data_IF_604276640620
#
_entry.id   IF_604276640620
#
_cell.length_a   1.000
_cell.length_b   1.000
_cell.length_c   1.000
_cell.angle_alpha   90.00
_cell.angle_beta   90.00
_cell.angle_gamma   90.00
#
_symmetry.space_group_name_H-M   'P 1'
#
loop_
_entity.id
_entity.type
_entity.pdbx_description
1 polymer ?
#
# COMPACT_ATOMS: atom_id res chain seq x y z
N UNK A 1 9.70 11.19 -7.83
CA UNK A 1 10.00 11.95 -6.31
C UNK A 1 8.90 10.91 -5.31
N UNK A 2 10.06 10.84 -4.41
CA UNK A 2 9.39 9.18 -3.69
C UNK A 2 8.42 9.05 -2.56
N UNK A 3 7.71 9.97 -2.68
CA UNK A 3 6.81 10.31 -1.19
C UNK A 3 6.61 9.35 -0.57
N UNK A 4 5.98 8.53 -1.02
CA UNK A 4 5.83 6.59 -0.29
C UNK A 4 5.34 5.70 -1.69
N UNK A 5 6.40 4.48 -1.62
CA UNK A 5 6.04 3.24 -2.77
C UNK A 5 5.65 1.92 -2.06
N UNK A 6 5.04 1.41 -2.98
CA UNK A 6 4.50 -0.10 -2.09
C UNK A 6 5.07 -0.53 -1.18
N UNK A 7 6.76 -0.49 -1.18
CA UNK A 7 7.71 -1.15 -0.43
C UNK A 7 7.63 -0.48 0.70
N UNK A 8 7.88 0.83 0.86
CA UNK A 8 6.94 1.01 2.03
C UNK A 8 6.22 1.02 2.87
N UNK A 9 4.35 1.39 2.13
CA UNK A 9 3.47 0.92 2.66
C UNK A 9 3.39 -0.58 3.71
N UNK A 10 4.14 -1.69 2.30
CA UNK A 10 4.45 -2.96 3.05
C UNK A 10 4.87 -2.79 4.56
N UNK A 11 6.15 -2.11 4.47
CA UNK A 11 6.71 -2.29 5.65
C UNK A 11 6.62 -1.35 6.72
N UNK A 12 5.51 -0.44 6.51
CA UNK A 12 4.92 0.06 7.74
C UNK A 12 3.94 -0.59 8.57
N UNK A 13 2.88 -1.30 7.34
CA UNK A 13 1.73 -2.21 7.90
C UNK A 13 2.56 -3.46 8.48
N UNK A 14 3.89 -3.90 8.54
CA UNK A 14 4.48 -4.83 9.17
C UNK A 14 4.85 -4.23 10.55
N UNK A 15 5.68 -3.17 10.43
CA UNK A 15 6.41 -2.73 11.55
C UNK A 15 5.06 -2.04 12.77
N UNK A 16 3.75 -1.74 12.17
CA UNK A 16 2.44 -1.27 13.13
C UNK A 16 1.93 -2.42 13.32
N UNK A 17 2.40 -3.86 12.35
CA UNK A 17 0.98 -4.76 12.71
C UNK A 17 -0.35 -4.36 12.56
N UNK A 18 -0.60 -3.64 11.25
CA UNK A 18 -1.93 -3.10 10.27
C UNK A 18 -2.03 -4.04 9.13
N UNK A 19 -3.10 -4.27 8.57
CA UNK A 19 -3.32 -4.78 6.93
C UNK A 19 -3.55 -3.54 6.36
N UNK A 20 -3.93 -2.61 6.97
CA UNK A 20 -4.76 -1.40 5.78
C UNK A 20 -3.83 -0.08 6.35
N UNK A 21 -3.85 0.95 4.93
CA UNK A 21 -3.35 2.41 5.04
C UNK A 21 -4.08 3.37 4.75
N UNK A 22 -3.99 4.48 5.54
CA UNK A 22 -5.17 5.66 4.54
C UNK A 22 -4.38 6.19 3.66
N UNK A 23 -4.88 6.84 2.14
CA UNK A 23 -4.09 7.24 1.57
C UNK A 23 -4.17 9.02 1.97
N UNK A 24 -3.50 9.72 1.81
CA UNK A 24 -3.38 11.17 2.35
C UNK A 24 -3.32 12.14 1.12
N UNK A 25 -4.10 12.73 1.03
CA UNK A 25 -3.13 14.04 -0.24
C UNK A 25 -2.17 15.21 0.58
N UNK A 26 -1.77 15.87 -0.37
CA UNK A 26 -1.12 16.83 0.24
C UNK A 26 -1.71 17.88 0.65
N UNK A 27 -2.99 17.85 0.94
CA UNK A 27 -4.45 18.71 1.87
C UNK A 27 -4.30 18.25 2.90
N UNK A 28 -3.76 17.17 3.29
CA UNK A 28 -4.21 16.37 4.75
C UNK A 28 -5.55 15.73 4.50
N UNK A 29 -6.12 15.79 3.34
CA UNK A 29 -7.72 14.86 2.91
C UNK A 29 -7.57 13.30 2.73
N UNK A 30 -8.61 12.35 3.15
CA UNK A 30 -7.67 10.73 3.15
C UNK A 30 -9.10 11.16 1.18
N UNK A 31 -8.25 9.91 0.60
CA UNK A 31 -8.28 9.95 -0.63
C UNK A 31 -8.48 8.58 -1.23
N UNK A 32 -8.10 7.76 -0.36
CA UNK A 32 -8.19 6.28 -0.39
C UNK A 32 -7.59 5.56 0.56
N UNK A 33 -7.92 4.18 0.47
CA UNK A 33 -7.29 3.13 1.44
C UNK A 33 -7.04 2.08 0.44
N UNK A 34 -5.34 1.52 1.04
CA UNK A 34 -4.80 0.38 0.55
C UNK A 34 -4.83 -0.29 1.56
N UNK A 35 -5.02 -1.87 1.37
CA UNK A 35 -5.31 -3.40 1.87
C UNK A 35 -4.14 -3.75 1.68
N UNK A 36 -3.16 -5.01 2.62
CA UNK A 36 -2.43 -5.89 2.24
C UNK A 36 -3.24 -6.87 1.24
N UNK A 37 -4.67 -6.82 0.83
CA UNK A 37 -5.28 -7.81 -0.11
C UNK A 37 -5.15 -7.02 -1.61
N UNK A 38 -5.01 -5.85 -1.25
CA UNK A 38 -5.42 -5.10 -2.80
C UNK A 38 -3.60 -5.36 -3.62
N UNK A 39 -3.05 -4.72 -2.26
CA UNK A 39 -1.20 -5.38 -2.48
C UNK A 39 -1.29 -6.77 -3.42
N UNK A 40 -2.11 -8.08 -3.00
CA UNK A 40 -1.50 -9.12 -3.31
C UNK A 40 -2.20 -9.30 -4.54
N UNK A 41 -3.66 -8.69 -4.60
CA UNK A 41 -4.06 -9.37 -5.89
C UNK A 41 -3.72 -8.16 -6.91
N UNK A 42 -2.91 -7.32 -7.01
CA UNK A 42 -2.27 -6.40 -7.70
C UNK A 42 -0.95 -7.08 -8.34
N UNK A 43 0.07 -8.28 -7.18
CA UNK A 43 1.48 -8.72 -7.68
C UNK A 43 0.58 -10.14 -7.67
N UNK A 44 -0.28 -10.73 -7.75
CA UNK A 44 -0.88 -12.03 -8.25
C UNK A 44 -1.10 -12.29 -9.59
N UNK A 45 -2.25 -10.71 -10.15
CA UNK A 45 -2.42 -10.51 -11.45
C UNK A 45 -1.35 -10.05 -12.56
N UNK A 46 0.00 -9.41 -11.94
CA UNK A 46 0.94 -9.28 -11.97
C UNK A 46 1.66 -10.39 -12.18
N UNK A 47 2.01 -11.73 -13.92
CA UNK A 47 2.25 -12.53 -14.17
C UNK A 47 3.87 -12.40 -13.54
N UNK A 48 3.79 -12.47 -12.28
CA UNK A 48 5.14 -12.37 -11.76
C UNK A 48 5.51 -13.82 -10.98
N UNK A 49 4.26 -14.84 -11.49
CA UNK A 49 4.61 -16.71 -10.83
C UNK A 49 4.57 -17.17 -11.72
N UNK A 50 5.08 -16.98 -13.30
CA UNK A 50 5.41 -17.51 -14.70
C UNK A 50 6.96 -17.80 -15.22
#
# INVERSE_FOLDING_TARGET
>A
NYKDDILSAIKLMLEKNIGRLLVINDEGKPVGLITRTDILRKISSLELLS
#
